data_IF_784653448575
#
_entry.id   IF_784653448575
#
_cell.length_a   1.000
_cell.length_b   1.000
_cell.length_c   1.000
_cell.angle_alpha   90.00
_cell.angle_beta   90.00
_cell.angle_gamma   90.00
#
_symmetry.space_group_name_H-M   'P 1'
#
loop_
_entity.id
_entity.type
_entity.pdbx_description
1 polymer ?
#
# COMPACT_ATOMS: atom_id res chain seq x y z
N UNK A 1 -8.78 -5.06 15.40
CA UNK A 1 -8.22 -4.25 14.54
C UNK A 1 -7.04 -5.43 14.73
N UNK A 2 -6.41 -5.58 13.86
CA UNK A 2 -4.87 -6.72 13.24
C UNK A 2 -3.80 -5.97 14.32
N UNK A 3 -3.76 -4.60 14.26
CA UNK A 3 -2.48 -3.42 14.45
C UNK A 3 -2.45 -3.25 16.09
N UNK A 4 -1.64 -3.12 16.39
CA UNK A 4 -1.88 -1.97 18.04
C UNK A 4 -1.36 -0.83 16.91
N UNK A 5 -1.63 -0.05 17.70
CA UNK A 5 -2.07 1.50 17.28
C UNK A 5 -0.41 1.94 16.95
N UNK A 6 0.57 1.63 17.21
CA UNK A 6 2.06 1.55 16.88
C UNK A 6 2.35 1.28 16.02
N UNK A 7 1.85 -0.01 15.64
CA UNK A 7 2.19 -0.88 14.09
C UNK A 7 1.83 -0.56 13.09
N UNK A 8 1.03 0.53 13.04
CA UNK A 8 0.34 1.20 11.60
C UNK A 8 0.56 2.51 12.02
N UNK A 9 1.33 3.11 11.08
CA UNK A 9 1.39 4.81 10.93
C UNK A 9 0.84 4.78 9.41
N UNK A 10 0.01 5.44 9.36
CA UNK A 10 -0.93 6.47 8.37
C UNK A 10 -0.37 8.06 8.53
N UNK A 11 0.71 8.33 7.30
CA UNK A 11 1.03 9.88 6.97
C UNK A 11 0.34 10.44 6.01
N UNK A 12 -0.43 11.52 6.38
CA UNK A 12 -1.46 12.49 5.11
C UNK A 12 -0.36 13.59 5.15
N UNK A 13 -0.59 13.88 3.38
CA UNK A 13 -0.64 14.98 2.77
C UNK A 13 -1.21 15.31 1.28
N UNK A 14 -0.59 16.98 1.99
CA UNK A 14 -1.65 17.39 0.66
C UNK A 14 -0.86 18.69 -0.12
N UNK A 15 -1.16 18.57 -1.46
CA UNK A 15 -0.65 20.15 -2.23
C UNK A 15 -1.48 20.44 -3.72
N UNK A 16 -0.38 20.81 -4.11
CA UNK A 16 -0.92 21.09 -5.53
C UNK A 16 -0.26 20.45 -6.39
N UNK A 17 -1.04 19.50 -7.19
CA UNK A 17 -0.74 18.14 -8.29
C UNK A 17 0.00 19.02 -9.95
N UNK A 18 0.48 17.97 -10.69
CA UNK A 18 0.70 18.32 -11.96
C UNK A 18 -0.38 18.87 -13.18
N UNK A 19 -1.43 18.74 -12.38
CA UNK A 19 -2.49 18.95 -13.05
C UNK A 19 -3.05 20.48 -12.35
N UNK A 20 -2.56 21.27 -11.94
CA UNK A 20 -2.71 22.49 -10.83
C UNK A 20 -3.94 22.07 -10.16
N UNK A 21 -4.33 21.39 -10.09
CA UNK A 21 -5.50 20.94 -8.62
C UNK A 21 -4.71 20.53 -7.53
N UNK A 22 -5.52 20.68 -6.27
CA UNK A 22 -5.16 20.62 -5.12
C UNK A 22 -5.85 18.72 -5.04
N UNK A 23 -4.43 18.37 -4.54
CA UNK A 23 -4.41 16.64 -3.80
C UNK A 23 -4.12 16.47 -2.61
N UNK A 24 -4.78 15.31 -1.76
CA UNK A 24 -4.34 14.58 -1.01
C UNK A 24 -3.62 13.64 -1.29
N UNK A 25 -2.73 13.05 -0.76
CA UNK A 25 -2.05 11.48 -0.47
C UNK A 25 -1.92 11.29 0.98
N UNK A 26 -2.00 10.05 0.75
CA UNK A 26 -1.37 9.35 2.31
C UNK A 26 -0.32 7.82 2.14
N UNK A 27 0.38 7.81 2.84
CA UNK A 27 1.16 6.43 2.93
C UNK A 27 0.95 6.19 4.30
N UNK A 28 1.08 4.89 4.14
CA UNK A 28 0.76 3.48 4.90
C UNK A 28 2.23 2.69 5.39
N UNK A 29 2.57 3.15 6.35
CA UNK A 29 3.42 2.17 6.49
C UNK A 29 3.45 1.56 7.90
N UNK A 30 3.73 -0.31 7.94
CA UNK A 30 3.49 -1.47 8.70
C UNK A 30 5.40 -1.65 8.79
N UNK A 31 5.32 -1.78 10.23
CA UNK A 31 6.74 -2.77 10.10
C UNK A 31 6.68 -4.28 9.48
N UNK A 32 7.29 -4.97 9.22
CA UNK A 32 7.38 -6.26 8.56
C UNK A 32 7.12 -7.19 9.43
N UNK A 33 7.70 -7.18 10.74
CA UNK A 33 6.87 -8.11 12.19
C UNK A 33 5.84 -8.14 12.53
N UNK A 34 5.22 -6.74 12.42
CA UNK A 34 3.53 -6.60 12.50
C UNK A 34 2.65 -7.13 11.79
N UNK A 35 3.40 -7.51 10.52
CA UNK A 35 2.66 -8.57 9.49
C UNK A 35 2.96 -9.72 9.44
N UNK A 36 3.69 -10.57 11.05
CA UNK A 36 3.42 -11.86 11.16
C UNK A 36 2.36 -12.87 11.72
N UNK A 37 1.21 -12.07 12.04
CA UNK A 37 0.19 -12.63 12.80
C UNK A 37 -1.02 -13.24 11.59
N UNK A 38 -0.43 -12.32 10.63
CA UNK A 38 -1.87 -12.54 9.13
C UNK A 38 -0.92 -12.87 8.37
N UNK A 39 0.53 -13.59 8.35
CA UNK A 39 1.31 -14.77 7.76
C UNK A 39 1.79 -13.57 6.39
N UNK A 40 1.92 -12.51 6.39
CA UNK A 40 2.09 -11.74 5.26
C UNK A 40 3.63 -11.16 5.62
N UNK A 41 4.34 -11.56 6.33
CA UNK A 41 5.62 -11.11 7.12
C UNK A 41 6.33 -11.94 5.61
N UNK A 42 7.46 -10.64 4.82
CA UNK A 42 8.57 -11.17 3.22
C UNK A 42 8.77 -12.86 3.72
N UNK A 43 8.71 -13.12 5.13
CA UNK A 43 9.74 -14.45 5.04
C UNK A 43 8.46 -15.64 5.33
N UNK A 44 7.33 -15.35 5.30
CA UNK A 44 6.45 -16.12 5.47
C UNK A 44 5.38 -16.41 4.15
N UNK A 45 5.26 -18.10 3.42
CA UNK A 45 5.01 -18.18 2.50
C UNK A 45 3.68 -17.65 1.53
N UNK A 46 2.80 -16.91 2.51
CA UNK A 46 1.68 -16.67 2.59
C UNK A 46 1.25 -14.86 2.04
N UNK A 47 2.67 -14.80 2.14
CA UNK A 47 3.26 -13.55 1.73
C UNK A 47 3.55 -12.90 0.12
N UNK A 48 3.66 -14.40 -0.53
CA UNK A 48 4.31 -14.76 -1.83
C UNK A 48 2.80 -14.58 -2.82
N UNK A 49 2.67 -13.59 -3.79
CA UNK A 49 1.66 -13.58 -5.02
C UNK A 49 2.08 -15.11 -5.41
N UNK A 50 1.06 -15.96 -5.44
CA UNK A 50 1.77 -17.16 -6.24
C UNK A 50 0.50 -17.48 -7.65
N UNK A 51 -0.89 -16.39 -7.49
CA UNK A 51 -1.74 -16.50 -8.45
C UNK A 51 -1.47 -15.70 -9.61
N UNK A 52 -2.33 -16.19 -11.01
CA UNK A 52 -1.44 -15.17 -11.96
C UNK A 52 -1.87 -13.68 -11.46
N UNK A 53 -1.18 -12.62 -12.06
CA UNK A 53 -1.42 -11.26 -11.94
C UNK A 53 -2.61 -11.01 -12.63
N UNK A 54 -3.11 -10.05 -11.69
CA UNK A 54 -4.57 -9.67 -12.35
C UNK A 54 -4.41 -8.96 -13.94
N UNK A 55 -5.30 -8.87 -14.86
CA UNK A 55 -5.39 -8.53 -15.64
C UNK A 55 -4.70 -7.24 -15.98
N UNK A 56 -4.23 -6.83 -17.04
CA UNK A 56 -3.46 -5.67 -17.03
C UNK A 56 -3.81 -4.81 -17.26
N UNK A 57 -5.22 -4.19 -17.52
CA UNK A 57 -6.36 -3.25 -17.38
C UNK A 57 -6.63 -2.81 -15.86
N UNK A 58 -6.70 -3.83 -14.83
CA UNK A 58 -7.09 -3.72 -13.59
C UNK A 58 -5.93 -2.68 -12.25
N UNK A 59 -4.41 -2.44 -13.21
CA UNK A 59 -3.56 -2.25 -12.52
C UNK A 59 -3.34 -0.82 -13.57
N UNK A 60 -3.67 -0.35 -14.73
CA UNK A 60 -3.42 0.30 -15.26
C UNK A 60 -3.94 1.91 -15.18
N UNK A 61 -4.74 1.85 -14.25
CA UNK A 61 -5.03 3.14 -13.87
C UNK A 61 -3.95 3.94 -12.77
N UNK A 62 -4.02 2.81 -11.73
CA UNK A 62 -3.16 3.20 -10.74
C UNK A 62 -1.74 3.59 -11.06
N UNK A 63 -1.29 2.90 -12.14
CA UNK A 63 -0.01 2.99 -12.37
C UNK A 63 -0.18 3.94 -13.66
N UNK A 64 -0.89 4.54 -14.36
CA UNK A 64 -1.03 5.84 -14.65
C UNK A 64 -0.73 7.25 -13.79
N UNK A 65 -1.53 6.83 -12.60
CA UNK A 65 -1.34 7.88 -11.50
C UNK A 65 0.02 8.24 -10.79
N UNK A 66 0.85 6.78 -10.95
CA UNK A 66 1.79 6.98 -10.19
C UNK A 66 3.11 7.38 -11.27
N UNK A 67 2.68 7.88 -12.18
CA UNK A 67 3.80 8.48 -12.84
C UNK A 67 4.08 10.02 -13.21
#
# INVERSE_FOLDING_TARGET
>A
MPFAPDEIQVNLACGVGADGHWHGWFDVRVPADALRPLGLHPDQPLSRVTGVSPPRWWHAEAERRAR
#
